data_IF_715839806456
#
_entry.id   IF_715839806456
#
_cell.length_a   1.000
_cell.length_b   1.000
_cell.length_c   1.000
_cell.angle_alpha   90.00
_cell.angle_beta   90.00
_cell.angle_gamma   90.00
#
_symmetry.space_group_name_H-M   'P 1'
#
loop_
_entity.id
_entity.type
_entity.pdbx_description
1 polymer ?
#
# COMPACT_ATOMS: atom_id res chain seq x y z
N UNK A 1 12.00 -10.70 -22.25
CA UNK A 1 11.88 -10.61 -22.04
C UNK A 1 11.61 -10.42 -21.44
N UNK A 2 11.86 -10.37 -22.27
CA UNK A 2 11.89 -9.87 -21.68
C UNK A 2 11.98 -9.76 -21.70
N UNK A 3 12.48 -9.39 -22.23
CA UNK A 3 12.40 -9.56 -21.60
C UNK A 3 12.57 -9.46 -21.39
N UNK A 4 12.87 -8.64 -21.54
CA UNK A 4 13.01 -8.64 -20.80
C UNK A 4 12.59 -8.33 -20.51
N UNK A 5 12.67 -8.08 -21.19
CA UNK A 5 12.78 -7.52 -20.32
C UNK A 5 12.75 -7.76 -20.23
N UNK A 6 12.88 -7.43 -20.05
CA UNK A 6 12.48 -7.09 -19.56
C UNK A 6 12.75 -7.08 -18.87
N UNK A 7 13.02 -7.20 -19.09
CA UNK A 7 12.94 -6.20 -18.57
C UNK A 7 12.97 -6.03 -18.07
N UNK A 8 13.03 -5.50 -17.73
CA UNK A 8 12.28 -5.45 -17.80
C UNK A 8 12.19 -4.88 -16.89
N UNK A 9 11.70 -5.02 -17.33
CA UNK A 9 11.28 -4.83 -16.90
C UNK A 9 11.29 -4.22 -15.83
N UNK A 10 11.63 -4.64 -16.19
CA UNK A 10 11.91 -4.10 -15.06
C UNK A 10 10.58 -3.09 -15.01
N UNK A 11 10.24 -3.35 -14.32
CA UNK A 11 9.48 -2.30 -14.61
C UNK A 11 9.64 -1.27 -13.53
N UNK A 12 9.97 0.15 -13.88
CA UNK A 12 9.89 0.91 -13.00
C UNK A 12 9.12 1.33 -12.32
N UNK A 13 7.98 0.99 -12.35
CA UNK A 13 6.71 1.50 -11.59
C UNK A 13 6.22 0.78 -10.46
N UNK A 14 6.54 -0.56 -9.92
CA UNK A 14 6.48 -1.30 -8.99
C UNK A 14 7.98 -1.87 -8.87
N UNK A 15 8.08 -2.27 -7.60
CA UNK A 15 9.21 -2.87 -6.91
C UNK A 15 8.72 -4.21 -6.17
N UNK A 16 8.17 -5.12 -6.35
CA UNK A 16 7.98 -6.49 -5.05
C UNK A 16 9.11 -7.48 -4.72
N UNK A 17 9.84 -7.66 -4.08
CA UNK A 17 10.21 -8.82 -3.11
C UNK A 17 10.13 -9.94 -3.47
N UNK A 18 11.07 -10.80 -3.25
CA UNK A 18 10.59 -12.32 -3.71
C UNK A 18 10.34 -12.63 -2.01
N UNK A 19 9.38 -14.09 -2.40
CA UNK A 19 8.65 -14.06 -0.90
C UNK A 19 9.90 -14.29 0.45
N UNK A 20 9.85 -13.72 1.15
CA UNK A 20 10.26 -13.69 2.45
C UNK A 20 11.82 -12.67 2.76
N UNK A 21 12.08 -11.96 1.73
CA UNK A 21 12.59 -10.83 1.59
C UNK A 21 12.34 -10.04 2.26
N UNK A 22 13.57 -8.98 2.85
CA UNK A 22 12.65 -7.91 3.44
C UNK A 22 12.74 -6.69 2.21
N UNK A 23 12.09 -5.92 2.48
CA UNK A 23 11.59 -4.91 1.38
C UNK A 23 12.76 -3.60 1.83
N UNK A 24 13.57 -3.72 0.68
CA UNK A 24 14.57 -2.38 0.41
C UNK A 24 14.21 -1.15 0.46
N UNK A 25 14.72 0.25 1.72
CA UNK A 25 14.40 1.31 1.82
C UNK A 25 14.62 2.00 0.48
N UNK A 26 15.44 1.74 -0.25
CA UNK A 26 15.09 2.48 -1.70
C UNK A 26 14.34 2.53 -2.10
N UNK A 27 13.73 1.25 -2.37
CA UNK A 27 12.33 0.57 -3.38
C UNK A 27 11.55 1.76 -2.88
N UNK A 28 11.12 2.00 -1.59
CA UNK A 28 10.08 2.51 -0.82
C UNK A 28 10.10 3.97 -0.68
N UNK A 29 11.63 4.24 -0.75
CA UNK A 29 11.97 5.75 -1.10
C UNK A 29 11.61 6.41 -2.54
N UNK A 30 12.00 5.03 -3.43
CA UNK A 30 11.27 5.76 -5.31
C UNK A 30 10.11 5.74 -5.11
N UNK A 31 9.06 4.82 -4.41
CA UNK A 31 7.56 4.53 -4.67
C UNK A 31 6.69 5.92 -3.72
N UNK A 32 7.78 6.63 -2.45
CA UNK A 32 7.04 7.57 -1.71
C UNK A 32 7.37 9.11 -2.72
N UNK A 33 8.68 9.04 -3.53
CA UNK A 33 8.77 9.83 -4.66
C UNK A 33 7.89 10.16 -5.15
N UNK A 34 7.68 8.83 -5.91
CA UNK A 34 6.66 9.21 -7.12
C UNK A 34 5.05 9.58 -6.34
N UNK A 35 4.67 8.96 -5.52
CA UNK A 35 3.40 9.17 -4.93
C UNK A 35 3.73 10.82 -4.22
N UNK A 36 4.36 11.46 -3.90
CA UNK A 36 4.94 12.89 -4.11
C UNK A 36 4.19 13.84 -4.62
N UNK A 37 4.57 13.73 -6.25
CA UNK A 37 4.31 14.21 -7.79
C UNK A 37 2.91 14.05 -7.62
N UNK A 38 2.40 13.01 -7.40
CA UNK A 38 0.78 13.15 -7.64
C UNK A 38 -0.20 14.03 -6.66
N UNK A 39 -0.92 14.74 -7.30
CA UNK A 39 -1.67 15.90 -6.43
C UNK A 39 -2.58 14.91 -5.68
N UNK A 40 -3.25 14.21 -6.43
CA UNK A 40 -4.49 13.29 -5.61
C UNK A 40 -3.92 13.12 -4.13
N UNK A 41 -2.42 11.91 -4.76
CA UNK A 41 -2.22 11.03 -3.35
C UNK A 41 -0.69 11.94 -2.31
N UNK A 42 -0.55 12.59 -2.47
CA UNK A 42 0.41 13.96 -1.78
C UNK A 42 -0.13 14.86 -0.91
N UNK A 43 -1.68 15.09 -1.04
CA UNK A 43 -2.31 15.57 -0.22
C UNK A 43 -2.80 14.84 1.54
N UNK A 44 -3.05 13.69 1.25
CA UNK A 44 -3.21 13.00 2.24
C UNK A 44 -2.29 12.90 3.78
N UNK A 45 -2.81 12.93 4.98
CA UNK A 45 -2.28 13.60 5.95
C UNK A 45 -2.83 12.63 7.30
N UNK A 46 -2.56 12.08 8.32
CA UNK A 46 -3.00 11.40 9.36
C UNK A 46 -2.72 12.82 9.75
N UNK A 47 -4.64 13.06 10.53
CA UNK A 47 -4.66 13.90 11.31
C UNK A 47 -4.75 13.28 13.18
N UNK A 48 -5.16 14.49 13.75
CA UNK A 48 -4.48 14.26 15.14
C UNK A 48 -5.96 13.18 15.41
N UNK A 49 -7.28 13.02 15.34
CA UNK A 49 -7.64 11.84 15.66
C UNK A 49 -6.70 10.49 14.82
N UNK A 50 -6.43 10.05 13.63
CA UNK A 50 -5.50 9.22 13.55
C UNK A 50 -4.48 9.15 14.50
N UNK A 51 -4.24 9.79 14.73
CA UNK A 51 -2.63 9.76 15.85
C UNK A 51 -2.80 9.44 16.96
N UNK A 52 -3.75 10.01 17.49
CA UNK A 52 -4.11 10.12 19.06
C UNK A 52 -4.95 7.88 18.78
N UNK A 53 -5.77 7.06 17.33
CA UNK A 53 -6.07 6.15 17.58
C UNK A 53 -4.60 5.29 17.62
N UNK A 54 -3.53 5.27 16.91
CA UNK A 54 -2.45 4.96 16.66
C UNK A 54 -1.59 4.80 18.26
N UNK A 55 -1.63 5.98 18.47
CA UNK A 55 -1.21 6.45 20.16
C UNK A 55 -1.89 5.11 21.03
N UNK A 56 -3.22 5.40 21.30
CA UNK A 56 -4.27 4.36 21.90
C UNK A 56 -4.15 3.13 21.44
N UNK A 57 -4.09 2.33 20.30
CA UNK A 57 -4.03 1.12 20.07
C UNK A 57 -2.54 0.27 19.83
N UNK A 58 -1.84 1.03 19.39
CA UNK A 58 -0.09 0.67 19.77
C UNK A 58 -0.06 0.32 17.84
N UNK A 59 0.91 0.55 17.17
CA UNK A 59 1.56 -0.12 15.90
C UNK A 59 1.35 -1.29 15.64
N UNK A 60 1.76 -2.37 16.37
CA UNK A 60 1.46 -3.62 16.53
C UNK A 60 -0.38 -3.70 15.57
N UNK A 61 -1.04 -3.14 16.61
CA UNK A 61 -2.35 -3.28 16.66
C UNK A 61 -3.06 -2.78 15.09
N UNK A 62 -2.16 -1.54 15.07
CA UNK A 62 -2.29 -0.90 13.08
C UNK A 62 -1.96 -2.30 12.16
N UNK A 63 -0.78 -2.37 12.33
CA UNK A 63 -0.33 -3.60 11.24
C UNK A 63 -1.16 -5.13 11.02
N UNK A 64 -1.68 -5.54 12.23
CA UNK A 64 -2.92 -6.13 12.28
C UNK A 64 -3.62 -6.09 11.75
N UNK A 65 -4.41 -4.77 11.95
CA UNK A 65 -5.85 -4.38 11.48
C UNK A 65 -5.19 -3.72 9.47
N UNK A 66 -4.19 -3.10 9.01
CA UNK A 66 -3.65 -3.38 7.98
C UNK A 66 -3.82 -4.52 7.09
N UNK A 67 -3.30 -5.70 8.20
CA UNK A 67 -3.46 -6.68 7.43
C UNK A 67 -4.21 -7.92 6.71
N UNK A 68 -5.43 -7.32 8.17
CA UNK A 68 -7.05 -7.66 7.64
C UNK A 68 -7.40 -7.02 6.97
N UNK A 69 -7.90 -5.62 6.32
CA UNK A 69 -8.10 -5.11 5.29
C UNK A 69 -7.63 -5.53 4.37
N UNK A 70 -6.57 -6.19 4.31
CA UNK A 70 -5.88 -6.03 2.81
C UNK A 70 -6.54 -7.71 2.69
N UNK A 71 -6.30 -8.34 3.08
CA UNK A 71 -6.45 -9.90 2.82
C UNK A 71 -8.14 -9.72 2.75
N UNK A 72 -9.15 -9.03 3.39
CA UNK A 72 -10.40 -9.07 3.13
C UNK A 72 -11.04 -8.55 1.76
N UNK A 73 -9.99 -6.90 1.55
CA UNK A 73 -11.23 -6.14 1.04
C UNK A 73 -9.91 -5.66 -0.10
N UNK A 74 -8.83 -6.32 -0.34
CA UNK A 74 -8.15 -6.20 -1.73
C UNK A 74 -7.72 -7.81 -2.16
N UNK A 75 -7.14 -8.60 -1.49
CA UNK A 75 -6.81 -9.85 -1.93
C UNK A 75 -7.09 -10.66 -3.08
N UNK A 76 -8.68 -10.82 -2.65
CA UNK A 76 -9.50 -11.63 -3.18
C UNK A 76 -9.60 -10.80 -5.17
N UNK A 77 -9.45 -11.92 -6.04
CA UNK A 77 -9.30 -11.49 -7.39
C UNK A 77 -10.15 -10.91 -7.54
N UNK A 78 -11.43 -10.74 -7.24
CA UNK A 78 -12.68 -9.32 -7.39
C UNK A 78 -12.97 -9.37 -6.42
N UNK A 79 -12.61 -7.93 -5.97
CA UNK A 79 -12.94 -8.16 -4.44
C UNK A 79 -14.48 -6.94 -4.17
N UNK A 80 -15.45 -7.17 -3.75
CA UNK A 80 -16.84 -6.34 -3.53
C UNK A 80 -16.41 -5.19 -3.85
N UNK A 81 -17.01 -4.45 -4.28
CA UNK A 81 -17.32 -3.08 -4.62
C UNK A 81 -15.69 -2.26 -5.03
N UNK A 82 -15.50 -3.42 -5.47
CA UNK A 82 -13.48 -2.86 -6.38
C UNK A 82 -13.54 -1.50 -7.18
N UNK A 83 -12.58 -0.73 -6.35
CA UNK A 83 -12.57 0.95 -6.67
C UNK A 83 -13.40 1.78 -5.60
N UNK A 84 -14.38 1.19 -4.49
CA UNK A 84 -15.33 2.04 -3.49
C UNK A 84 -14.77 1.12 -2.25
N UNK A 85 -14.16 0.01 -2.00
CA UNK A 85 -13.80 -1.11 -0.86
C UNK A 85 -13.46 -0.43 -0.25
N UNK A 86 -12.40 0.92 -0.32
CA UNK A 86 -11.84 1.24 1.40
C UNK A 86 -12.12 3.37 1.64
N UNK A 87 -12.60 3.45 2.59
CA UNK A 87 -13.32 4.53 2.76
C UNK A 87 -12.21 5.29 3.13
N UNK A 88 -12.73 6.97 2.61
CA UNK A 88 -11.40 8.20 2.71
C UNK A 88 -11.17 8.57 3.89
N UNK A 89 -11.67 7.91 5.30
CA UNK A 89 -11.06 8.43 6.11
C UNK A 89 -11.95 7.07 7.35
N UNK A 90 -11.34 7.40 8.77
CA UNK A 90 -12.20 6.60 9.97
C UNK A 90 -11.07 5.56 10.35
N UNK A 91 -10.25 5.54 9.81
CA UNK A 91 -8.79 4.86 10.50
C UNK A 91 -7.58 5.31 9.59
N UNK A 92 -6.80 4.73 10.39
CA UNK A 92 -5.14 5.55 9.77
C UNK A 92 -5.19 4.53 8.49
N UNK A 93 -5.39 3.33 8.73
CA UNK A 93 -5.05 2.52 7.03
C UNK A 93 -5.52 3.05 6.08
N UNK A 94 -7.20 3.46 6.10
CA UNK A 94 -7.55 3.75 4.83
C UNK A 94 -7.13 5.05 4.61
N UNK A 95 -6.67 5.76 5.43
CA UNK A 95 -5.84 7.04 5.04
C UNK A 95 -4.63 6.87 3.90
N UNK A 96 -3.72 5.55 4.92
CA UNK A 96 -3.12 5.22 4.14
C UNK A 96 -3.03 4.48 2.70
N UNK A 97 -3.96 3.87 2.63
CA UNK A 97 -4.48 3.20 1.82
C UNK A 97 -4.33 3.86 0.28
N UNK A 98 -5.28 5.51 0.49
CA UNK A 98 -5.79 6.29 -0.88
C UNK A 98 -4.05 7.07 -0.45
N UNK A 99 -3.33 7.67 0.39
CA UNK A 99 -2.25 8.17 -0.17
C UNK A 99 -1.29 7.02 -0.86
N UNK A 100 -1.08 5.90 -0.41
CA UNK A 100 0.00 5.16 -1.06
C UNK A 100 -0.49 4.32 -2.63
N UNK A 101 -1.99 4.57 -3.18
CA UNK A 101 -2.42 4.21 -3.71
C UNK A 101 -2.79 2.28 -4.35
N UNK A 102 -2.95 1.91 -2.53
CA UNK A 102 -3.47 0.70 -2.26
C UNK A 102 -5.02 0.33 -1.62
N UNK A 103 -5.69 1.37 -2.55
CA UNK A 103 -7.22 1.18 -2.22
C UNK A 103 -7.90 0.68 -2.64
N UNK A 104 -7.66 0.00 -3.88
CA UNK A 104 -8.57 -1.09 -4.81
C UNK A 104 -7.32 -1.35 -5.75
N UNK A 105 -7.83 -2.46 -6.02
CA UNK A 105 -7.05 -3.22 -6.90
C UNK A 105 -6.41 -2.73 -8.91
N UNK A 106 -6.85 -1.72 -8.91
CA UNK A 106 -7.24 -0.92 -9.80
C UNK A 106 -5.93 -0.03 -9.79
N UNK A 107 -5.84 0.62 -8.40
CA UNK A 107 -4.95 1.35 -8.18
C UNK A 107 -3.17 0.73 -7.96
N UNK A 108 -3.83 -0.43 -7.03
CA UNK A 108 -2.69 -1.52 -6.96
C UNK A 108 -1.88 -1.76 -8.31
N UNK A 109 -2.81 -2.25 -9.07
CA UNK A 109 -2.08 -2.27 -10.75
C UNK A 109 -1.15 -1.08 -11.52
N UNK A 110 -1.48 0.34 -11.06
CA UNK A 110 -0.84 1.01 -11.05
C UNK A 110 0.05 1.75 -10.53
N UNK A 111 -0.12 1.59 -9.37
CA UNK A 111 1.59 1.94 -8.31
C UNK A 111 1.88 0.89 -8.23
N UNK A 112 1.84 0.18 -8.27
CA UNK A 112 2.96 -0.95 -7.54
C UNK A 112 2.60 -2.44 -8.77
N UNK A 113 2.28 -2.04 -9.79
CA UNK A 113 2.65 -3.34 -10.64
C UNK A 113 1.83 -4.49 -9.99
N UNK A 114 0.90 -5.00 -9.42
CA UNK A 114 0.01 -6.00 -9.03
C UNK A 114 -1.19 -6.36 -9.81
N UNK A 115 -1.03 -7.30 -10.54
CA UNK A 115 -2.27 -7.28 -11.65
C UNK A 115 -3.23 -7.78 -10.81
N UNK A 116 -4.89 -7.19 -11.34
CA UNK A 116 -5.65 -7.33 -10.82
C UNK A 116 -6.51 -8.39 -11.88
N UNK A 117 -7.60 -9.01 -11.49
CA UNK A 117 -7.72 -10.34 -11.78
C UNK A 117 -7.29 -11.79 -10.98
N UNK A 118 -6.68 -12.00 -10.48
CA UNK A 118 -6.32 -12.71 -9.55
C UNK A 118 -6.14 -12.79 -7.46
N UNK A 119 -6.22 -13.46 -7.09
CA UNK A 119 -5.77 -13.15 -5.70
C UNK A 119 -4.66 -12.88 -5.52
N UNK A 120 -3.99 -12.03 -4.69
CA UNK A 120 -2.70 -11.54 -4.21
C UNK A 120 -2.11 -12.15 -3.42
N UNK A 121 -0.86 -12.96 -3.27
CA UNK A 121 0.12 -13.88 -2.88
C UNK A 121 -0.10 -13.51 -1.42
N UNK A 122 0.18 -14.34 -0.95
CA UNK A 122 0.68 -13.76 1.01
C UNK A 122 1.91 -12.85 1.05
N UNK A 123 3.00 -13.21 -0.28
CA UNK A 123 4.39 -11.97 -0.18
C UNK A 123 3.37 -10.90 -0.45
N UNK A 124 2.97 -10.66 -1.53
CA UNK A 124 1.95 -9.39 -2.07
C UNK A 124 1.04 -8.99 -1.17
N UNK A 125 1.00 -9.61 -0.44
CA UNK A 125 -0.08 -9.06 0.91
C UNK A 125 0.64 -8.53 2.01
N UNK A 126 1.69 -8.79 2.27
CA UNK A 126 2.68 -8.47 2.84
C UNK A 126 3.58 -7.06 2.30
N UNK A 127 3.47 -6.68 1.37
CA UNK A 127 4.40 -6.09 0.60
C UNK A 127 3.02 -5.10 0.50
N UNK A 128 2.30 -4.95 0.64
CA UNK A 128 1.26 -3.36 1.26
C UNK A 128 1.30 -3.33 1.78
N UNK A 129 1.21 -4.37 3.20
CA UNK A 129 1.07 -3.67 4.28
C UNK A 129 2.44 -3.17 5.25
N UNK A 130 3.30 -3.78 4.26
CA UNK A 130 4.63 -3.03 4.60
C UNK A 130 4.92 -1.09 3.80
N UNK A 131 4.30 -1.45 3.00
CA UNK A 131 3.64 0.31 2.30
C UNK A 131 3.00 0.99 3.13
N UNK A 132 2.14 0.37 4.08
CA UNK A 132 0.94 0.83 4.87
C UNK A 132 2.15 1.42 6.02
N UNK A 133 2.36 0.57 6.69
CA UNK A 133 3.08 0.97 7.69
C UNK A 133 4.29 1.82 7.65
N UNK A 134 5.20 1.75 6.37
CA UNK A 134 6.15 2.60 6.22
C UNK A 134 5.51 4.25 5.89
N UNK A 135 4.22 4.19 5.02
CA UNK A 135 3.37 5.42 4.94
C UNK A 135 3.43 6.43 6.76
N UNK A 136 2.42 5.12 7.05
CA UNK A 136 1.98 5.68 8.84
C UNK A 136 3.35 6.05 9.34
N UNK A 137 4.40 5.47 9.51
CA UNK A 137 5.20 5.80 10.20
C UNK A 137 5.81 7.41 9.58
N UNK A 138 6.10 7.44 8.18
CA UNK A 138 6.64 8.66 8.13
C UNK A 138 5.81 10.11 8.50
N UNK A 139 4.38 9.69 8.58
CA UNK A 139 3.14 10.66 9.16
C UNK A 139 3.45 10.64 10.71
N UNK A 140 4.17 9.87 11.39
CA UNK A 140 4.02 10.25 12.79
C UNK A 140 5.34 10.81 13.01
N UNK A 141 6.16 10.92 12.32
CA UNK A 141 7.75 11.52 11.92
C UNK A 141 7.37 13.18 12.25
N UNK A 142 6.72 13.33 11.47
CA UNK A 142 6.07 14.88 11.05
C UNK A 142 5.79 16.19 12.19
#
# INVERSE_FOLDING_TARGET
FPSASSRRFVSETAYFPVAGASFPAEALGALFERLSRSAFRSRFRLRTTELDYIAAKGLATIRQHAGDFVRQRLAPAFPPNDGRQTPMRGHPVFVAQHATGCCCRGCLAKWHGLPAGRPLTEAEQAYVVEVLMAWIGRQMAR
#
